data_IF_777136420521
#
_entry.id   IF_777136420521
#
_cell.length_a   1.000
_cell.length_b   1.000
_cell.length_c   1.000
_cell.angle_alpha   90.00
_cell.angle_beta   90.00
_cell.angle_gamma   90.00
#
_symmetry.space_group_name_H-M   'P 1'
#
loop_
_entity.id
_entity.type
_entity.pdbx_description
1 polymer ?
#
# COMPACT_ATOMS: atom_id res chain seq x y z
N UNK A 1 -17.21 59.75 -67.61
CA UNK A 1 -17.13 60.63 -66.89
C UNK A 1 -17.23 61.35 -65.76
N UNK A 2 -16.07 61.49 -65.19
CA UNK A 2 -16.08 61.71 -63.90
C UNK A 2 -16.27 61.19 -62.39
N UNK A 3 -15.73 60.38 -61.33
CA UNK A 3 -14.01 60.79 -60.81
C UNK A 3 -14.56 60.97 -59.70
N UNK A 4 -13.57 60.60 -58.53
CA UNK A 4 -13.50 60.48 -56.98
C UNK A 4 -14.06 60.61 -55.73
N UNK A 5 -13.49 59.29 -55.02
CA UNK A 5 -13.32 59.46 -53.76
C UNK A 5 -13.46 60.27 -52.79
N UNK A 6 -14.30 59.54 -51.71
CA UNK A 6 -13.58 59.67 -50.17
C UNK A 6 -13.83 58.69 -49.30
N UNK A 7 -12.89 58.34 -48.55
CA UNK A 7 -12.92 57.49 -47.24
C UNK A 7 -12.75 58.59 -46.23
N UNK A 8 -13.68 58.28 -44.81
CA UNK A 8 -13.53 57.36 -44.34
C UNK A 8 -13.94 56.90 -42.52
N UNK A 9 -14.16 55.66 -42.02
CA UNK A 9 -13.84 55.22 -41.03
C UNK A 9 -14.95 54.53 -40.21
N UNK A 10 -14.18 53.14 -39.80
CA UNK A 10 -14.04 52.77 -38.70
C UNK A 10 -14.33 53.47 -37.60
N UNK A 11 -15.26 52.65 -36.74
CA UNK A 11 -15.50 52.66 -35.16
C UNK A 11 -15.17 51.56 -34.75
N UNK A 12 -14.36 51.01 -34.18
CA UNK A 12 -13.35 49.67 -33.84
C UNK A 12 -14.19 49.64 -32.00
N UNK A 13 -15.21 48.97 -31.69
CA UNK A 13 -15.63 48.49 -30.39
C UNK A 13 -14.48 47.40 -30.08
N UNK A 14 -13.60 47.81 -29.36
CA UNK A 14 -12.78 46.88 -28.19
C UNK A 14 -13.51 46.14 -27.28
N UNK A 15 -13.36 44.91 -27.45
CA UNK A 15 -13.28 43.99 -26.06
C UNK A 15 -11.51 43.46 -26.29
N UNK A 16 -11.42 44.41 -24.91
CA UNK A 16 -9.74 43.60 -24.23
C UNK A 16 -9.99 42.95 -23.63
N UNK A 17 -9.00 41.61 -23.58
CA UNK A 17 -7.84 41.19 -23.69
C UNK A 17 -8.46 40.10 -22.04
N UNK A 18 -7.67 38.93 -22.06
CA UNK A 18 -7.67 37.81 -20.87
C UNK A 18 -6.43 37.46 -21.30
N UNK A 19 -5.14 37.93 -21.58
CA UNK A 19 -3.73 36.86 -21.92
C UNK A 19 -3.01 37.30 -20.79
N UNK A 20 -3.15 36.97 -19.54
CA UNK A 20 -1.86 36.88 -18.95
C UNK A 20 -1.80 35.75 -18.19
N UNK A 21 -1.31 34.73 -18.67
CA UNK A 21 -0.70 33.49 -17.95
C UNK A 21 0.86 34.15 -17.58
N UNK A 22 1.04 34.49 -16.82
CA UNK A 22 3.24 34.64 -16.71
C UNK A 22 3.78 33.74 -16.40
N UNK A 23 4.12 33.17 -17.67
CA UNK A 23 5.59 32.48 -17.33
C UNK A 23 6.51 32.94 -15.97
N UNK A 24 6.34 32.05 -15.18
CA UNK A 24 7.04 31.82 -13.58
C UNK A 24 6.97 30.37 -13.30
N UNK A 25 7.73 29.78 -14.08
CA UNK A 25 8.60 28.88 -13.09
C UNK A 25 9.82 28.09 -13.97
N UNK A 26 10.77 29.15 -14.13
CA UNK A 26 12.01 29.15 -14.56
C UNK A 26 13.40 29.19 -12.98
N UNK A 27 14.29 28.68 -13.17
CA UNK A 27 14.84 28.64 -11.97
C UNK A 27 14.69 27.94 -10.60
N UNK A 28 14.50 26.73 -10.41
CA UNK A 28 15.05 26.14 -9.04
C UNK A 28 16.16 25.35 -9.75
N UNK A 29 17.09 25.64 -9.67
CA UNK A 29 18.26 24.92 -10.07
C UNK A 29 18.61 24.85 -7.95
N UNK A 30 18.25 24.14 -7.75
CA UNK A 30 18.91 23.45 -6.46
C UNK A 30 19.06 22.34 -6.26
N UNK A 31 19.92 21.75 -6.22
CA UNK A 31 20.73 20.64 -6.69
C UNK A 31 19.64 19.55 -5.88
N UNK A 32 19.22 18.28 -6.56
CA UNK A 32 18.49 17.49 -6.52
C UNK A 32 18.47 16.73 -4.85
N UNK A 33 17.60 17.38 -3.99
CA UNK A 33 16.93 16.66 -3.01
C UNK A 33 16.08 16.29 -3.38
N UNK A 34 16.11 14.62 -4.05
CA UNK A 34 14.68 13.37 -3.42
C UNK A 34 13.56 13.70 -3.31
N UNK A 35 12.47 13.55 -4.07
CA UNK A 35 11.47 14.34 -4.38
C UNK A 35 10.44 13.96 -3.22
N UNK A 36 9.57 14.73 -2.72
CA UNK A 36 8.18 14.29 -2.52
C UNK A 36 7.50 13.39 -3.71
N UNK A 37 6.38 12.20 -2.82
CA UNK A 37 5.99 11.11 -3.59
C UNK A 37 4.18 11.13 -2.84
N UNK A 38 3.60 11.28 -3.39
CA UNK A 38 1.59 10.80 -3.37
C UNK A 38 1.63 9.60 -4.06
N UNK A 39 1.34 8.73 -3.49
CA UNK A 39 0.45 7.62 -3.37
C UNK A 39 -0.99 6.80 -3.67
N UNK A 40 -1.47 6.47 -4.44
CA UNK A 40 -2.59 5.94 -4.13
C UNK A 40 -2.50 4.29 -4.41
N UNK A 41 -2.58 3.28 -3.18
CA UNK A 41 -2.71 1.74 -3.96
C UNK A 41 -4.41 1.29 -3.14
N UNK A 42 -4.79 0.83 -4.37
CA UNK A 42 -6.30 -0.24 -4.42
C UNK A 42 -5.54 -1.69 -4.07
N UNK A 43 -5.95 -2.65 -3.05
CA UNK A 43 -6.14 -4.01 -3.28
C UNK A 43 -7.66 -4.91 -3.56
N UNK A 44 -7.60 -5.61 -4.30
CA UNK A 44 -8.75 -5.89 -4.68
C UNK A 44 -9.21 -7.75 -4.79
N UNK A 45 -9.53 -8.75 -4.37
CA UNK A 45 -9.74 -9.91 -4.53
C UNK A 45 -10.35 -10.30 -5.85
N UNK A 46 -11.08 -9.80 -5.59
CA UNK A 46 -12.51 -9.83 -6.97
C UNK A 46 -11.72 -10.35 -8.48
N UNK A 47 -9.94 -9.41 -8.50
CA UNK A 47 -9.20 -9.67 -9.82
C UNK A 47 -9.23 -11.79 -10.12
N UNK A 48 -9.42 -11.75 -9.23
CA UNK A 48 -9.69 -13.42 -9.34
C UNK A 48 -10.87 -13.94 -9.02
N UNK A 49 -12.07 -13.20 -8.80
CA UNK A 49 -13.63 -13.22 -8.87
C UNK A 49 -13.89 -14.15 -7.70
N UNK A 50 -13.54 -13.78 -6.88
CA UNK A 50 -13.97 -14.16 -5.50
C UNK A 50 -13.77 -12.98 -4.52
N UNK A 51 -14.91 -12.97 -3.55
CA UNK A 51 -14.91 -11.50 -2.55
C UNK A 51 -14.72 -12.26 -1.38
N UNK A 52 -13.99 -12.69 -0.41
CA UNK A 52 -13.25 -13.56 0.74
C UNK A 52 -11.90 -13.57 1.06
N UNK A 53 -11.61 -13.61 2.49
CA UNK A 53 -10.78 -13.69 3.38
C UNK A 53 -10.26 -11.62 3.11
N UNK A 54 -9.04 -11.49 2.36
CA UNK A 54 -8.73 -10.08 2.29
C UNK A 54 -9.51 -9.73 0.65
N UNK A 55 -11.11 -9.42 0.93
CA UNK A 55 -11.42 -8.37 0.38
C UNK A 55 -11.18 -7.51 -0.28
N UNK A 56 -10.46 -6.22 0.04
CA UNK A 56 -10.30 -5.15 -0.14
C UNK A 56 -9.48 -4.07 0.67
N UNK A 57 -8.11 -3.18 0.24
CA UNK A 57 -7.48 -2.20 0.83
C UNK A 57 -7.52 -1.41 0.07
N UNK A 58 -7.30 0.01 0.55
CA UNK A 58 -7.34 1.34 0.07
C UNK A 58 -6.26 2.25 0.77
N UNK A 59 -5.14 2.39 -0.12
CA UNK A 59 -3.96 3.39 0.74
C UNK A 59 -3.69 4.74 0.06
N UNK A 60 -3.73 5.58 0.62
CA UNK A 60 -3.46 7.18 0.15
C UNK A 60 -1.78 7.35 1.27
N UNK A 61 -1.09 7.41 0.51
CA UNK A 61 0.56 7.50 1.06
C UNK A 61 1.11 9.29 0.86
N UNK A 62 2.00 9.66 1.79
CA UNK A 62 2.50 10.93 1.24
C UNK A 62 3.49 10.52 2.06
N UNK A 63 4.98 10.77 1.14
CA UNK A 63 6.16 10.70 1.56
C UNK A 63 6.98 11.79 1.34
N UNK A 64 7.59 12.42 2.08
CA UNK A 64 8.43 13.94 1.86
C UNK A 64 9.75 13.14 1.13
N UNK A 65 9.94 14.70 0.92
CA UNK A 65 11.37 14.51 0.28
C UNK A 65 12.18 13.92 1.17
N UNK A 66 14.04 14.27 0.79
CA UNK A 66 15.03 13.78 1.97
C UNK A 66 14.78 14.76 2.85
N UNK A 67 15.11 14.17 4.23
CA UNK A 67 15.41 14.74 5.28
C UNK A 67 17.13 14.44 5.88
N UNK A 68 17.06 15.21 6.58
CA UNK A 68 18.30 15.27 7.82
C UNK A 68 17.33 14.81 9.06
N UNK A 69 18.05 13.80 9.51
CA UNK A 69 17.02 12.94 10.69
C UNK A 69 17.30 14.39 11.90
N UNK A 70 16.54 14.56 12.73
CA UNK A 70 16.67 15.29 13.95
C UNK A 70 16.94 14.29 14.87
N UNK A 71 17.65 14.91 16.19
CA UNK A 71 18.38 13.65 17.01
C UNK A 71 18.18 12.56 17.44
N UNK A 72 16.55 12.81 17.52
CA UNK A 72 15.51 11.32 17.89
C UNK A 72 15.97 10.70 16.81
N UNK A 73 15.20 10.94 15.76
CA UNK A 73 15.34 9.79 14.71
C UNK A 73 16.67 9.68 13.97
N UNK A 74 17.29 10.24 14.31
CA UNK A 74 19.23 9.71 14.17
C UNK A 74 19.45 7.92 14.29
N UNK A 75 19.20 7.89 15.16
CA UNK A 75 19.03 6.27 15.64
C UNK A 75 18.06 4.97 14.56
N UNK A 76 17.13 5.52 13.79
CA UNK A 76 16.33 5.18 13.13
C UNK A 76 17.16 5.47 11.47
N UNK A 77 17.97 6.47 11.16
CA UNK A 77 18.88 6.14 9.84
C UNK A 77 20.08 5.18 10.08
N UNK A 78 20.09 4.64 8.45
CA UNK A 78 21.28 3.42 8.14
C UNK A 78 22.80 4.90 8.33
N UNK A 79 22.65 5.94 8.70
CA UNK A 79 24.16 6.29 8.34
C UNK A 79 24.43 6.30 10.00
N UNK A 80 23.94 5.87 10.83
CA UNK A 80 24.45 6.11 11.88
C UNK A 80 25.51 5.28 12.35
N UNK A 81 25.84 3.74 11.07
CA UNK A 81 26.83 2.71 10.48
C UNK A 81 27.67 3.02 9.89
N UNK A 82 27.76 4.57 9.15
CA UNK A 82 28.75 5.47 8.50
C UNK A 82 28.70 5.55 7.25
N UNK A 83 27.65 4.81 6.77
CA UNK A 83 27.29 4.87 5.05
C UNK A 83 26.05 5.88 4.67
N UNK A 84 26.23 6.77 4.12
CA UNK A 84 25.50 7.90 3.39
C UNK A 84 23.85 7.28 3.03
N UNK A 85 22.92 7.58 4.33
CA UNK A 85 21.54 7.02 3.81
C UNK A 85 20.45 8.55 3.01
N UNK A 86 19.46 7.61 2.21
CA UNK A 86 18.51 8.88 2.54
C UNK A 86 17.50 8.59 3.08
N UNK A 87 16.95 9.71 4.10
CA UNK A 87 15.96 9.21 4.99
C UNK A 87 14.70 9.93 4.86
N UNK A 88 13.46 9.93 4.94
CA UNK A 88 12.48 10.08 4.47
C UNK A 88 11.16 10.23 5.53
N UNK A 89 10.61 10.93 5.96
CA UNK A 89 9.13 10.50 6.72
C UNK A 89 8.09 10.70 5.60
N UNK A 90 7.29 9.11 5.55
CA UNK A 90 5.86 8.91 5.08
C UNK A 90 4.62 8.97 5.96
N UNK A 91 3.46 9.40 5.95
CA UNK A 91 2.48 9.20 6.28
C UNK A 91 1.60 8.63 5.22
N UNK A 92 0.62 7.32 5.72
CA UNK A 92 -0.32 6.40 5.07
C UNK A 92 -1.70 7.07 5.70
N UNK A 93 -2.94 7.21 5.21
CA UNK A 93 -4.10 6.45 5.66
C UNK A 93 -4.46 5.46 5.07
N UNK A 94 -4.73 4.26 5.69
CA UNK A 94 -5.36 2.96 5.20
C UNK A 94 -6.68 2.66 5.53
N UNK A 95 -7.66 2.21 4.44
CA UNK A 95 -8.63 1.67 4.92
C UNK A 95 -8.24 -0.46 4.88
N UNK A 96 -8.85 -1.05 5.06
CA UNK A 96 -9.20 -2.63 4.85
C UNK A 96 -10.17 -3.50 5.25
N UNK A 97 -10.39 -4.20 4.66
CA UNK A 97 -11.84 -5.19 4.78
C UNK A 97 -11.56 -6.38 4.49
N UNK A 98 -12.18 -7.52 5.42
CA UNK A 98 -12.16 -8.73 5.27
C UNK A 98 -13.35 -9.47 5.31
N UNK A 99 -13.47 -10.16 4.59
CA UNK A 99 -15.32 -11.07 4.27
C UNK A 99 -15.07 -12.47 4.52
N UNK A 100 -16.31 -13.19 5.13
CA UNK A 100 -16.50 -14.30 4.95
C UNK A 100 -16.81 -14.94 3.76
N UNK A 101 -16.74 -16.03 2.87
CA UNK A 101 -16.73 -15.78 1.76
C UNK A 101 -18.37 -16.40 1.69
N UNK A 102 -19.04 -15.83 1.53
CA UNK A 102 -20.44 -15.87 1.12
C UNK A 102 -21.06 -14.60 2.36
N UNK A 103 -21.26 -13.54 1.57
CA UNK A 103 -21.29 -12.21 1.70
C UNK A 103 -22.93 -11.96 1.80
N UNK A 104 -23.98 -12.82 1.87
CA UNK A 104 -25.40 -12.39 1.54
C UNK A 104 -25.79 -13.02 2.87
N UNK A 105 -25.27 -13.40 3.83
CA UNK A 105 -25.91 -14.47 4.77
C UNK A 105 -25.77 -13.21 5.75
N UNK A 106 -26.71 -12.88 7.12
CA UNK A 106 -27.19 -12.53 7.93
C UNK A 106 -26.45 -12.71 9.21
N UNK A 107 -26.21 -13.99 9.32
CA UNK A 107 -25.27 -14.93 10.33
C UNK A 107 -24.21 -15.55 10.46
N UNK A 108 -23.13 -15.97 10.77
CA UNK A 108 -22.18 -16.07 11.01
C UNK A 108 -22.19 -17.41 10.55
N UNK A 109 -21.27 -17.61 9.48
CA UNK A 109 -21.16 -19.30 9.61
C UNK A 109 -20.46 -20.22 10.22
N UNK A 110 -19.85 -21.52 10.45
CA UNK A 110 -19.08 -22.47 11.29
C UNK A 110 -18.07 -22.14 10.14
N UNK A 111 -16.67 -21.67 10.77
CA UNK A 111 -15.04 -22.08 9.60
C UNK A 111 -15.36 -21.35 8.59
N UNK A 112 -15.65 -19.75 8.98
CA UNK A 112 -15.68 -19.25 7.94
C UNK A 112 -15.28 -17.48 8.57
N UNK A 113 -14.05 -16.93 8.80
CA UNK A 113 -13.83 -15.77 9.21
C UNK A 113 -14.46 -14.83 9.45
N UNK A 114 -14.84 -13.86 10.58
CA UNK A 114 -15.42 -12.92 10.79
C UNK A 114 -15.51 -11.82 9.79
N UNK A 115 -16.38 -10.92 9.80
CA UNK A 115 -16.67 -9.69 9.30
C UNK A 115 -15.25 -9.07 9.73
N UNK A 116 -14.22 -7.86 9.26
CA UNK A 116 -13.39 -6.96 10.14
C UNK A 116 -13.51 -5.92 9.20
N UNK A 117 -13.23 -4.80 9.57
CA UNK A 117 -12.78 -3.23 9.14
C UNK A 117 -11.47 -3.22 9.73
N UNK A 118 -10.91 -2.50 9.44
CA UNK A 118 -9.50 -1.49 9.77
C UNK A 118 -9.07 -0.07 9.33
N UNK A 119 -9.46 0.80 9.76
CA UNK A 119 -9.37 2.02 9.34
C UNK A 119 -8.09 2.92 10.48
N UNK A 120 -6.98 2.73 9.57
CA UNK A 120 -5.69 3.22 10.26
C UNK A 120 -4.99 4.06 9.40
N UNK A 121 -3.70 4.74 10.52
CA UNK A 121 -2.70 5.57 10.17
C UNK A 121 -1.69 4.87 10.08
N UNK A 122 -0.46 5.41 9.60
CA UNK A 122 0.96 5.12 9.50
C UNK A 122 1.64 5.97 9.81
N UNK A 123 2.84 6.16 10.67
CA UNK A 123 3.55 7.00 10.86
C UNK A 123 4.93 6.41 10.22
N UNK A 124 5.88 6.44 8.85
CA UNK A 124 6.83 5.76 8.91
C UNK A 124 8.10 6.42 9.05
N UNK A 125 9.00 6.14 9.01
CA UNK A 125 10.36 6.80 9.19
C UNK A 125 11.13 5.55 7.97
N UNK A 126 11.59 6.10 6.61
CA UNK A 126 12.36 5.42 5.62
C UNK A 126 13.60 5.69 5.73
N UNK A 127 14.93 5.01 5.70
CA UNK A 127 16.25 5.32 5.09
C UNK A 127 16.54 4.21 4.08
N UNK A 128 17.17 4.85 3.15
CA UNK A 128 17.03 4.17 2.13
C UNK A 128 18.97 4.27 1.47
N UNK A 129 19.68 2.92 1.44
CA UNK A 129 20.94 3.13 0.91
C UNK A 129 20.50 1.78 -0.20
N UNK A 130 21.87 1.61 -0.79
CA UNK A 130 21.56 0.32 -2.27
C UNK A 130 21.91 -0.73 -1.79
N UNK A 131 22.48 -1.11 -0.27
CA UNK A 131 22.53 -2.21 0.06
C UNK A 131 21.71 -2.67 1.02
N UNK A 132 20.50 -1.60 1.56
CA UNK A 132 20.18 -2.10 2.92
C UNK A 132 18.89 -0.69 2.79
N UNK A 133 17.93 -1.29 2.82
CA UNK A 133 17.06 -0.26 3.12
C UNK A 133 16.00 -0.73 4.05
N UNK A 134 15.42 0.11 4.85
CA UNK A 134 14.79 -0.53 6.71
C UNK A 134 13.35 0.87 6.52
N UNK A 135 12.33 0.48 7.18
CA UNK A 135 10.99 1.17 7.45
C UNK A 135 10.84 1.12 8.60
N UNK A 136 10.62 1.74 9.43
CA UNK A 136 9.66 1.60 11.37
C UNK A 136 8.77 2.13 10.83
N UNK A 137 7.82 1.68 11.43
CA UNK A 137 5.98 2.26 11.15
C UNK A 137 5.86 2.19 12.49
N UNK A 138 5.18 3.05 13.32
CA UNK A 138 3.98 3.06 14.20
C UNK A 138 2.73 3.56 13.30
N UNK A 139 1.99 2.32 14.06
CA UNK A 139 0.52 2.57 13.11
C UNK A 139 -1.08 2.34 14.35
N UNK A 140 -1.59 3.25 13.87
CA UNK A 140 -2.67 3.33 14.96
C UNK A 140 -3.67 3.43 14.15
N UNK A 141 -5.19 2.86 14.66
CA UNK A 141 -6.27 2.81 13.79
C UNK A 141 -7.28 1.66 14.88
N UNK A 142 -8.40 1.78 14.56
CA UNK A 142 -9.69 1.37 14.83
C UNK A 142 -10.57 0.09 14.04
N UNK A 143 -10.59 -0.89 14.99
CA UNK A 143 -11.58 -1.93 14.22
C UNK A 143 -13.43 -1.60 14.41
N UNK A 144 -13.81 -2.69 13.97
CA UNK A 144 -15.39 -2.69 14.16
C UNK A 144 -16.14 -1.64 13.07
N UNK A 145 -17.38 -1.18 13.65
CA UNK A 145 -18.15 -0.10 13.40
C UNK A 145 -17.22 1.74 13.24
N UNK A 146 -16.46 1.77 13.99
CA UNK A 146 -15.49 3.13 13.86
C UNK A 146 -14.48 2.91 12.66
N UNK A 147 -14.57 1.51 11.86
CA UNK A 147 -13.80 1.44 10.60
C UNK A 147 -14.91 1.84 9.25
N UNK A 148 -15.66 1.96 9.70
CA UNK A 148 -16.61 2.35 8.58
C UNK A 148 -16.66 1.71 7.48
N UNK A 149 -16.51 0.30 7.53
CA UNK A 149 -16.21 -0.47 6.70
C UNK A 149 -17.29 -1.27 5.70
N UNK A 150 -18.73 -1.22 7.13
CA UNK A 150 -20.10 -1.65 6.82
C UNK A 150 -20.89 -0.20 5.49
N UNK A 151 -20.26 0.60 5.76
CA UNK A 151 -20.76 1.73 4.81
C UNK A 151 -19.92 1.74 3.33
N UNK A 152 -18.90 1.41 3.60
CA UNK A 152 -17.37 1.66 2.53
C UNK A 152 -18.30 0.27 1.56
N UNK A 153 -17.82 -0.43 2.07
CA UNK A 153 -18.65 -2.02 1.04
C UNK A 153 -19.96 -1.76 0.44
N UNK A 154 -20.73 -1.53 1.43
CA UNK A 154 -22.22 -1.36 0.32
C UNK A 154 -22.03 -0.29 -0.33
N UNK A 155 -21.49 0.74 -0.23
CA UNK A 155 -21.27 1.62 -1.28
C UNK A 155 -20.99 1.64 -2.27
N UNK A 156 -19.40 0.73 -2.21
CA UNK A 156 -19.02 0.16 -4.07
C UNK A 156 -20.07 -0.49 -4.29
N UNK A 157 -20.42 -1.75 -3.49
CA UNK A 157 -21.58 -2.93 -4.53
C UNK A 157 -22.33 -2.12 -5.01
N UNK A 158 -23.30 -1.09 -4.38
CA UNK A 158 -24.27 -0.46 -4.96
C UNK A 158 -23.96 0.50 -6.05
N UNK A 159 -22.91 0.72 -6.41
CA UNK A 159 -22.00 1.57 -7.96
C UNK A 159 -22.38 -0.07 -8.53
N UNK A 160 -21.48 -1.06 -8.37
CA UNK A 160 -20.72 -1.91 -8.79
C UNK A 160 -22.06 -2.97 -9.35
N UNK A 161 -23.16 -2.91 -8.40
CA UNK A 161 -24.04 -3.52 -8.97
C UNK A 161 -23.47 -5.11 -8.51
N UNK A 162 -22.87 -5.89 -7.43
CA UNK A 162 -22.36 -6.53 -6.66
C UNK A 162 -23.44 -7.32 -5.63
N UNK A 163 -23.33 -8.06 -5.22
CA UNK A 163 -24.51 -8.45 -3.92
C UNK A 163 -23.99 -7.95 -2.89
N UNK A 164 -25.05 -7.99 -1.98
CA UNK A 164 -25.67 -7.17 -0.92
C UNK A 164 -24.72 -7.63 0.47
N UNK A 165 -23.95 -7.16 1.76
CA UNK A 165 -22.99 -7.67 2.73
C UNK A 165 -24.00 -7.78 3.78
N UNK A 166 -24.62 -8.49 4.40
CA UNK A 166 -25.51 -8.89 5.14
C UNK A 166 -24.93 -8.97 6.66
N UNK A 167 -23.68 -9.14 6.61
CA UNK A 167 -23.37 -10.08 7.86
C UNK A 167 -22.53 -9.00 8.79
N UNK A 168 -22.23 -7.77 8.17
CA UNK A 168 -21.73 -6.70 9.17
C UNK A 168 -21.94 -6.55 10.93
N UNK A 169 -23.42 -7.16 11.04
CA UNK A 169 -23.70 -7.07 12.46
C UNK A 169 -23.26 -8.02 13.64
N UNK A 170 -22.38 -8.70 13.01
CA UNK A 170 -21.59 -10.03 13.94
C UNK A 170 -20.22 -9.27 12.89
N UNK A 171 -19.64 -8.29 13.05
CA UNK A 171 -17.80 -7.93 12.13
C UNK A 171 -17.15 -8.16 13.99
N UNK A 172 -15.94 -7.99 13.83
CA UNK A 172 -15.22 -8.06 14.66
C UNK A 172 -15.38 -6.51 15.80
N UNK A 173 -15.67 -6.17 17.09
CA UNK A 173 -15.89 -5.17 17.54
C UNK A 173 -14.87 -4.21 17.56
N UNK A 174 -15.12 -2.63 17.87
CA UNK A 174 -15.23 -1.21 18.44
C UNK A 174 -13.81 -1.72 19.40
N UNK A 175 -12.44 -1.18 18.54
CA UNK A 175 -11.16 -1.43 19.28
C UNK A 175 -9.71 -0.55 18.65
N UNK A 176 -9.78 0.61 19.66
CA UNK A 176 -8.37 1.08 19.33
C UNK A 176 -6.89 0.00 19.38
N UNK A 177 -6.53 -0.32 18.10
CA UNK A 177 -5.42 -0.80 17.92
C UNK A 177 -4.39 -0.44 17.02
N UNK A 178 -3.11 -1.23 16.95
CA UNK A 178 -2.24 -0.45 16.56
C UNK A 178 -0.70 -1.42 16.78
N UNK A 179 0.11 -0.95 16.41
CA UNK A 179 1.57 -1.93 16.08
C UNK A 179 2.86 -1.20 15.75
N UNK A 180 3.73 -1.52 16.71
CA UNK A 180 5.04 -0.95 16.11
C UNK A 180 6.02 -2.07 14.93
N UNK A 181 6.28 -1.52 13.94
CA UNK A 181 6.65 -2.35 13.33
C UNK A 181 8.23 -1.98 12.77
N UNK A 182 8.93 -3.14 12.22
CA UNK A 182 10.62 -2.78 11.56
C UNK A 182 10.43 -4.04 10.68
N UNK A 183 11.03 -3.40 9.21
CA UNK A 183 10.91 -3.76 8.17
C UNK A 183 12.77 -3.42 7.58
N UNK A 184 13.47 -4.31 7.17
CA UNK A 184 14.67 -4.47 6.03
C UNK A 184 14.82 -4.91 5.05
N UNK A 185 15.56 -4.26 4.41
CA UNK A 185 15.53 -4.82 3.19
C UNK A 185 17.10 -5.17 3.17
N UNK A 186 17.60 -6.46 2.48
CA UNK A 186 19.35 -6.39 2.82
C UNK A 186 19.26 -7.01 1.29
N UNK A 187 20.35 -6.22 0.52
CA UNK A 187 21.09 -7.14 -0.88
C UNK A 187 22.47 -8.13 -0.75
N UNK A 188 21.30 -9.02 -0.83
CA UNK A 188 22.77 -10.05 -1.22
C UNK A 188 23.50 -9.97 -2.58
N UNK A 189 22.84 -9.71 -4.08
CA UNK A 189 23.76 -9.51 -5.18
C UNK A 189 23.00 -9.00 -6.36
N UNK A 190 23.64 -8.03 -6.35
CA UNK A 190 23.51 -7.51 -7.34
C UNK A 190 24.46 -7.42 -9.07
N UNK A 191 23.55 -7.85 -9.83
CA UNK A 191 24.30 -8.29 -11.06
C UNK A 191 23.63 -7.44 -12.52
N UNK A 192 24.68 -6.78 -13.10
CA UNK A 192 24.52 -6.53 -14.75
C UNK A 192 23.85 -7.49 -15.81
N UNK A 193 22.82 -7.21 -16.49
CA UNK A 193 22.50 -8.25 -16.96
C UNK A 193 22.28 -7.69 -18.47
N UNK A 194 21.61 -8.24 -19.20
CA UNK A 194 21.42 -7.45 -20.61
C UNK A 194 20.88 -6.36 -20.82
N UNK A 195 21.07 -5.69 -22.10
CA UNK A 195 20.52 -4.25 -22.09
C UNK A 195 20.39 -3.24 -21.20
N UNK A 196 21.44 -3.09 -20.11
CA UNK A 196 21.65 -2.15 -19.18
C UNK A 196 20.78 -2.07 -18.09
N UNK A 197 20.05 -3.64 -17.73
CA UNK A 197 19.32 -3.73 -16.93
C UNK A 197 20.18 -4.70 -15.84
N UNK A 198 19.38 -4.86 -14.51
CA UNK A 198 20.21 -6.00 -13.54
C UNK A 198 19.62 -6.67 -12.32
N UNK A 199 19.62 -7.95 -12.50
CA UNK A 199 19.34 -8.98 -11.21
C UNK A 199 19.93 -8.85 -10.37
N UNK A 200 18.55 -8.50 -9.58
CA UNK A 200 18.96 -8.55 -7.92
C UNK A 200 18.49 -9.59 -6.86
N UNK A 201 19.31 -9.74 -5.93
CA UNK A 201 18.28 -11.09 -5.28
C UNK A 201 18.47 -10.25 -3.41
N UNK A 202 17.42 -10.22 -2.81
CA UNK A 202 18.02 -9.45 -1.54
C UNK A 202 16.82 -10.43 -0.53
N UNK A 203 17.12 -10.60 0.69
CA UNK A 203 16.69 -10.77 1.92
C UNK A 203 15.68 -9.63 2.16
N UNK A 204 14.01 -9.64 2.87
CA UNK A 204 13.22 -9.07 3.10
C UNK A 204 12.77 -9.59 4.64
N UNK A 205 13.04 -8.91 5.66
CA UNK A 205 12.44 -9.17 7.14
C UNK A 205 11.53 -8.32 7.63
N UNK A 206 10.69 -8.98 8.54
CA UNK A 206 9.78 -7.35 9.04
C UNK A 206 9.64 -8.41 10.15
N UNK A 207 9.42 -7.40 11.55
CA UNK A 207 8.68 -7.89 12.66
C UNK A 207 7.71 -6.62 13.11
N UNK A 208 6.90 -7.45 13.39
CA UNK A 208 5.48 -6.21 14.45
C UNK A 208 4.95 -6.76 15.62
N UNK A 209 4.72 -5.59 16.15
CA UNK A 209 4.12 -5.69 17.77
C UNK A 209 3.12 -5.17 17.87
N UNK A 210 1.92 -5.32 18.34
CA UNK A 210 1.25 -4.77 18.83
C UNK A 210 -0.05 -5.81 18.66
N UNK A 211 -1.42 -4.68 19.38
CA UNK A 211 -2.69 -5.34 19.36
C UNK A 211 -3.56 -5.78 18.35
N UNK A 212 -2.89 -5.08 17.22
CA UNK A 212 -3.84 -5.49 15.82
C UNK A 212 -3.26 -6.84 15.45
N UNK A 213 -2.11 -6.76 15.12
CA UNK A 213 -1.53 -8.02 14.64
C UNK A 213 -0.46 -7.97 15.13
N UNK A 214 1.14 -8.85 15.58
CA UNK A 214 2.30 -9.15 15.78
C UNK A 214 2.45 -10.43 15.38
N UNK A 215 3.65 -10.52 14.24
CA UNK A 215 4.41 -11.51 13.57
C UNK A 215 5.58 -11.31 13.47
N UNK A 216 6.84 -11.43 12.65
CA UNK A 216 7.92 -11.87 12.33
C UNK A 216 7.86 -12.88 10.95
N UNK A 217 8.07 -12.22 9.72
CA UNK A 217 8.70 -12.57 8.66
C UNK A 217 9.99 -12.72 8.16
N UNK A 218 10.58 -13.58 7.37
CA UNK A 218 11.68 -13.50 6.39
C UNK A 218 11.29 -14.27 5.25
N UNK A 219 11.81 -13.36 4.34
CA UNK A 219 11.41 -14.38 2.82
C UNK A 219 12.81 -13.33 1.91
N UNK A 220 12.54 -13.99 0.54
CA UNK A 220 13.77 -13.71 -0.58
C UNK A 220 12.72 -13.21 -1.77
N UNK A 221 13.79 -11.91 -2.14
CA UNK A 221 12.80 -11.20 -3.20
C UNK A 221 13.73 -11.37 -4.67
N UNK A 222 13.18 -11.52 -5.68
CA UNK A 222 14.33 -11.21 -7.30
C UNK A 222 13.87 -10.47 -7.56
N UNK A 223 14.31 -9.47 -8.16
CA UNK A 223 14.18 -8.32 -9.01
C UNK A 223 14.95 -8.38 -10.19
N UNK A 224 14.40 -8.11 -11.65
CA UNK A 224 15.09 -7.82 -12.80
C UNK A 224 14.27 -6.52 -13.40
N UNK A 225 15.41 -5.61 -13.54
CA UNK A 225 14.75 -4.34 -14.35
C UNK A 225 15.76 -3.16 -14.50
N UNK A 226 15.45 -1.58 -14.27
CA UNK A 226 16.44 -0.95 -14.33
C UNK A 226 16.73 0.04 -13.18
N UNK A 227 18.10 0.46 -12.76
CA UNK A 227 18.11 1.43 -11.65
C UNK A 227 17.46 0.96 -10.16
N UNK A 228 18.06 -0.52 -9.93
CA UNK A 228 17.66 -1.44 -9.15
C UNK A 228 18.03 -0.99 -7.70
N UNK A 229 19.25 -0.18 -7.41
CA UNK A 229 19.90 0.47 -6.51
C UNK A 229 19.23 1.38 -6.19
N UNK A 230 18.60 1.85 -6.66
CA UNK A 230 17.66 3.50 -6.30
C UNK A 230 16.28 3.59 -5.83
N UNK A 231 15.56 2.16 -6.34
CA UNK A 231 14.60 1.73 -6.09
C UNK A 231 14.34 0.50 -5.06
N UNK A 232 15.52 0.12 -4.47
CA UNK A 232 15.53 -0.67 -3.47
C UNK A 232 14.52 -0.69 -2.12
N UNK A 233 14.12 -1.50 -1.90
CA UNK A 233 12.87 -1.71 -1.17
C UNK A 233 11.61 -0.93 -1.42
N UNK A 234 11.33 -0.46 -2.63
CA UNK A 234 10.10 -0.22 -2.98
C UNK A 234 9.04 -1.86 -3.14
N UNK A 235 9.25 -3.07 -3.81
CA UNK A 235 8.83 -4.15 -3.44
C UNK A 235 8.80 -4.61 -2.41
N UNK A 236 7.78 -5.67 -1.75
CA UNK A 236 7.44 -6.02 -0.94
C UNK A 236 6.95 -7.91 -1.24
N UNK A 237 6.89 -7.90 -0.19
CA UNK A 237 6.66 -9.56 0.00
C UNK A 237 5.35 -9.40 0.99
N UNK A 238 4.19 -9.22 0.89
CA UNK A 238 2.71 -8.74 1.61
C UNK A 238 1.61 -8.94 0.89
N UNK A 239 0.63 -9.27 1.05
CA UNK A 239 -0.82 -9.71 0.68
C UNK A 239 -1.53 -8.09 0.33
N UNK A 240 -1.13 -7.24 1.54
CA UNK A 240 -1.70 -6.08 1.35
C UNK A 240 -0.63 -4.57 1.14
N UNK A 241 -0.87 -4.10 0.20
CA UNK A 241 -0.09 -2.89 -0.18
C UNK A 241 1.38 -2.87 -0.67
N UNK A 242 1.44 -4.34 -1.03
CA UNK A 242 2.97 -5.04 -2.24
C UNK A 242 3.87 -4.07 -2.32
N UNK A 243 3.80 -2.49 -3.01
CA UNK A 243 4.63 -1.52 -3.33
C UNK A 243 4.55 -0.43 -3.24
N UNK A 244 5.58 0.13 -2.32
CA UNK A 244 5.36 1.49 -1.40
C UNK A 244 6.49 2.64 -2.96
N UNK A 245 6.09 3.21 -3.07
CA UNK A 245 6.70 4.36 -4.35
C UNK A 245 7.75 4.91 -3.11
N UNK A 246 7.39 5.50 -1.81
CA UNK A 246 8.10 6.36 -1.09
C UNK A 246 9.61 5.95 -0.91
N UNK A 247 9.51 4.48 -1.26
CA UNK A 247 11.08 3.89 -1.07
C UNK A 247 12.13 4.19 -2.25
N UNK A 248 11.39 4.54 -3.20
CA UNK A 248 12.47 5.14 -4.59
C UNK A 248 13.23 6.30 -4.07
N UNK A 249 14.58 6.08 -4.03
CA UNK A 249 15.44 7.20 -3.88
C UNK A 249 15.66 8.08 -5.27
N UNK A 250 17.19 8.35 -5.13
CA UNK A 250 17.16 9.46 -6.38
C UNK A 250 17.28 8.80 -7.60
N UNK A 251 15.83 8.59 -8.34
CA UNK A 251 15.57 7.77 -9.21
C UNK A 251 15.00 8.53 -10.62
N UNK A 252 15.14 8.64 -11.73
CA UNK A 252 13.99 9.47 -12.39
C UNK A 252 12.96 9.32 -13.50
N UNK A 253 14.02 7.47 -13.64
CA UNK A 253 12.48 6.47 -14.58
C UNK A 253 13.68 5.14 -14.15
N UNK A 254 12.47 4.05 -14.52
CA UNK A 254 12.65 2.83 -14.02
C UNK A 254 11.60 1.67 -13.90
N UNK A 255 11.93 0.87 -14.25
CA UNK A 255 11.16 -0.70 -14.56
C UNK A 255 11.92 -1.89 -14.14
N UNK A 256 10.73 -2.65 -13.14
CA UNK A 256 11.37 -3.66 -12.68
C UNK A 256 10.07 -4.72 -12.98
N UNK A 257 10.45 -6.07 -13.21
CA UNK A 257 9.65 -7.25 -12.86
C UNK A 257 10.09 -7.35 -11.56
N UNK A 258 9.33 -8.61 -10.25
CA UNK A 258 9.63 -8.76 -9.14
C UNK A 258 8.82 -10.12 -9.15
N UNK A 259 9.35 -10.74 -8.13
CA UNK A 259 8.69 -12.09 -7.25
C UNK A 259 9.81 -12.15 -5.79
N UNK A 260 8.45 -12.84 -5.01
CA UNK A 260 9.57 -13.03 -3.62
C UNK A 260 8.40 -14.20 -3.23
N UNK A 261 9.00 -14.81 -1.90
CA UNK A 261 8.45 -15.57 -1.32
C UNK A 261 8.73 -15.18 0.00
N UNK A 262 7.54 -15.47 1.33
CA UNK A 262 8.36 -15.10 2.67
C UNK A 262 7.88 -16.53 3.65
N UNK A 263 8.19 -16.67 4.52
CA UNK A 263 7.78 -17.56 6.08
C UNK A 263 7.01 -16.40 6.75
N UNK A 264 6.14 -16.37 7.71
CA UNK A 264 5.40 -15.85 8.46
C UNK A 264 5.27 -16.32 9.98
N UNK A 265 5.51 -16.04 10.77
CA UNK A 265 4.56 -16.43 12.36
C UNK A 265 3.91 -15.47 12.59
N UNK A 266 2.54 -15.64 12.88
CA UNK A 266 1.97 -14.78 13.15
C UNK A 266 1.52 -15.40 14.74
N UNK A 267 1.50 -14.36 15.91
CA UNK A 267 1.51 -14.51 17.45
C UNK A 267 -0.16 -14.19 17.90
N UNK A 268 -0.61 -12.84 16.85
CA UNK A 268 -1.73 -12.35 17.33
C UNK A 268 -2.32 -11.86 15.99
N UNK A 269 -3.81 -12.20 15.53
CA UNK A 269 -4.52 -11.11 14.81
C UNK A 269 -5.73 -10.75 15.17
N UNK A 270 -6.02 -9.27 15.30
CA UNK A 270 -7.53 -9.18 15.89
C UNK A 270 -8.57 -9.42 14.75
N UNK A 271 -8.30 -9.36 13.85
CA UNK A 271 -9.36 -9.79 12.51
C UNK A 271 -9.84 -11.22 12.73
N UNK A 272 -9.28 -11.72 13.04
CA UNK A 272 -9.66 -13.38 13.03
C UNK A 272 -9.82 -13.39 14.40
N UNK A 273 -9.57 -13.56 15.32
CA UNK A 273 -9.59 -13.90 16.74
C UNK A 273 -10.32 -12.49 17.99
N UNK A 274 -10.45 -11.44 17.30
CA UNK A 274 -11.13 -10.51 17.99
C UNK A 274 -12.69 -10.64 18.46
N UNK A 275 -13.22 -9.81 19.74
CA UNK A 275 -14.36 -10.30 20.02
C UNK A 275 -15.42 -9.72 19.26
N UNK A 276 -16.76 -10.44 19.65
CA UNK A 276 -17.70 -10.71 18.82
C UNK A 276 -19.27 -10.48 18.97
N UNK A 277 -19.58 -9.83 18.69
CA UNK A 277 -21.30 -10.15 18.91
C UNK A 277 -22.11 -11.49 18.70
N UNK A 278 -21.72 -12.64 19.55
CA UNK A 278 -22.24 -13.54 19.09
C UNK A 278 -23.53 -14.50 19.65
N UNK A 279 -23.89 -12.88 20.94
CA UNK A 279 -24.67 -13.98 21.31
C UNK A 279 -26.50 -14.16 20.77
N UNK A 280 -27.33 -15.15 21.15
CA UNK A 280 -28.36 -14.95 20.80
C UNK A 280 -28.31 -16.16 19.54
N UNK A 281 -27.57 -16.35 18.95
CA UNK A 281 -27.42 -17.19 17.55
C UNK A 281 -27.82 -18.87 17.98
N UNK A 282 -28.09 -19.51 17.48
CA UNK A 282 -28.53 -20.89 17.00
C UNK A 282 -27.78 -21.96 17.97
N UNK A 283 -26.29 -21.61 18.02
CA UNK A 283 -25.60 -22.39 18.53
C UNK A 283 -24.74 -21.45 19.09
N UNK A 284 -23.62 -22.56 20.35
CA UNK A 284 -22.84 -21.65 21.22
C UNK A 284 -21.64 -20.64 20.72
N UNK A 285 -21.20 -19.84 20.92
CA UNK A 285 -20.25 -19.09 20.53
C UNK A 285 -19.04 -19.15 19.73
N UNK A 286 -18.86 -20.39 20.41
CA UNK A 286 -17.79 -21.79 19.70
C UNK A 286 -17.47 -21.98 18.66
N UNK A 287 -18.61 -22.40 18.18
CA UNK A 287 -18.92 -22.55 16.67
C UNK A 287 -18.97 -21.77 15.66
N UNK A 288 -19.02 -20.57 15.96
CA UNK A 288 -18.49 -19.52 15.22
C UNK A 288 -17.19 -18.92 15.07
N UNK A 289 -16.27 -19.61 15.84
CA UNK A 289 -14.49 -19.02 16.36
C UNK A 289 -13.81 -20.22 15.46
N UNK A 290 -12.84 -19.01 14.88
CA UNK A 290 -12.10 -19.64 14.09
C UNK A 290 -11.04 -19.04 14.70
N UNK A 291 -9.61 -19.87 13.93
CA UNK A 291 -8.39 -19.67 15.28
C UNK A 291 -7.20 -19.58 14.14
N UNK A 292 -6.65 -18.48 14.33
CA UNK A 292 -5.30 -18.56 13.99
C UNK A 292 -4.29 -19.55 13.70
N UNK A 293 -3.92 -19.61 11.79
CA UNK A 293 -3.03 -20.41 11.53
C UNK A 293 -1.88 -19.84 11.92
N UNK A 294 -0.50 -20.37 12.63
CA UNK A 294 0.53 -19.56 13.17
C UNK A 294 1.36 -19.41 12.09
N UNK A 295 1.78 -20.91 11.00
CA UNK A 295 2.66 -20.11 10.20
C UNK A 295 2.03 -20.14 8.53
N UNK A 296 2.29 -19.10 7.82
CA UNK A 296 1.84 -18.32 6.79
C UNK A 296 2.83 -18.41 6.13
N UNK A 297 2.64 -18.34 4.60
CA UNK A 297 3.55 -18.15 3.71
C UNK A 297 3.02 -17.43 2.42
N UNK A 298 3.81 -16.46 2.09
CA UNK A 298 2.84 -15.70 0.64
C UNK A 298 4.02 -15.91 -0.13
N UNK A 299 3.40 -15.39 -1.17
CA UNK A 299 4.23 -15.45 -2.82
C UNK A 299 3.89 -13.74 -3.10
N UNK A 300 4.41 -13.82 -3.87
CA UNK A 300 4.60 -12.19 -4.44
C UNK A 300 5.21 -12.23 -6.03
N UNK A 301 4.32 -11.43 -6.95
CA UNK A 301 4.83 -11.37 -8.53
C UNK A 301 4.58 -9.85 -8.80
N UNK A 302 5.12 -8.94 -9.58
CA UNK A 302 4.81 -7.34 -9.69
C UNK A 302 5.42 -7.15 -10.92
N UNK A 303 5.16 -5.94 -11.47
CA UNK A 303 5.44 -5.40 -11.87
C UNK A 303 5.75 -3.63 -11.92
N UNK A 304 6.85 -3.00 -11.81
CA UNK A 304 6.61 -1.15 -11.45
C UNK A 304 7.01 -0.35 -12.78
N UNK A 305 6.67 0.67 -13.05
CA UNK A 305 7.42 1.15 -13.68
C UNK A 305 7.24 2.84 -13.39
N UNK A 306 8.24 3.51 -14.07
CA UNK A 306 7.73 5.16 -13.35
C UNK A 306 8.64 5.43 -14.29
N UNK A 307 8.74 7.04 -14.40
CA UNK A 307 9.29 8.27 -15.01
C UNK A 307 9.15 9.54 -13.70
N UNK A 308 9.81 10.58 -14.22
CA UNK A 308 10.26 11.36 -13.51
C UNK A 308 9.11 12.18 -12.83
N UNK A 309 7.72 12.20 -13.18
CA UNK A 309 6.89 13.10 -12.49
C UNK A 309 5.62 11.45 -12.16
N UNK A 310 5.86 10.76 -12.69
CA UNK A 310 4.54 9.90 -12.14
C UNK A 310 5.23 8.00 -12.11
N UNK A 311 4.44 7.12 -12.29
CA UNK A 311 4.69 5.74 -11.94
C UNK A 311 3.32 4.83 -11.59
N UNK A 312 3.31 3.81 -12.13
CA UNK A 312 2.35 2.49 -11.55
C UNK A 312 2.98 1.40 -11.40
N UNK A 313 2.50 0.76 -10.49
CA UNK A 313 2.26 -0.90 -10.13
C UNK A 313 0.94 -1.43 -10.37
N UNK A 314 1.61 -2.65 -10.62
CA UNK A 314 0.64 -4.18 -10.71
C UNK A 314 1.25 -5.38 -10.02
N UNK A 315 1.09 -5.57 -8.94
CA UNK A 315 1.26 -7.01 -8.03
C UNK A 315 -0.14 -7.89 -8.07
N UNK A 316 0.41 -9.49 -7.93
CA UNK A 316 -0.68 -10.04 -7.87
C UNK A 316 -0.04 -10.89 -5.97
N UNK A 317 -0.58 -11.25 -5.43
CA UNK A 317 0.08 -12.16 -4.30
C UNK A 317 -0.79 -13.50 -4.22
N UNK A 318 -0.08 -14.53 -3.47
CA UNK A 318 -0.85 -15.72 -3.18
C UNK A 318 -0.68 -15.84 -1.55
N UNK A 319 -1.29 -16.56 -0.84
CA UNK A 319 -0.93 -16.72 0.80
C UNK A 319 -2.01 -17.83 0.99
N UNK A 320 -1.26 -18.54 1.72
CA UNK A 320 -1.28 -19.88 2.73
C UNK A 320 -2.76 -19.33 3.56
N UNK A 321 -3.42 -19.90 4.12
CA UNK A 321 -4.25 -19.64 5.15
C UNK A 321 -3.93 -18.85 6.03
N UNK A 322 -5.35 -17.97 6.67
CA UNK A 322 -4.85 -17.03 7.98
C UNK A 322 -5.48 -17.86 8.95
N UNK A 323 -6.41 -18.67 8.91
CA UNK A 323 -6.78 -19.33 9.91
C UNK A 323 -6.90 -20.84 9.84
N UNK A 324 -7.12 -21.48 11.00
CA UNK A 324 -6.92 -23.05 11.18
C UNK A 324 -8.32 -23.89 9.75
N UNK A 325 -9.57 -22.96 10.40
CA UNK A 325 -10.96 -23.52 9.57
C UNK A 325 -10.71 -23.30 8.53
N UNK A 326 -10.11 -22.63 7.88
CA UNK A 326 -10.67 -22.04 6.18
C UNK A 326 -10.23 -23.02 5.52
N UNK A 327 -11.09 -23.52 4.65
CA UNK A 327 -11.57 -23.90 3.73
C UNK A 327 -10.89 -24.45 2.16
N UNK A 328 -9.95 -23.11 1.97
CA UNK A 328 -9.33 -22.70 0.86
C UNK A 328 -8.00 -23.17 1.07
N UNK A 329 -7.03 -23.68 0.39
CA UNK A 329 -5.11 -24.32 0.64
C UNK A 329 -4.74 -22.55 0.32
N UNK A 330 -5.07 -22.13 -0.41
CA UNK A 330 -4.18 -20.65 -1.08
C UNK A 330 -5.75 -19.70 -1.09
N UNK A 331 -5.42 -18.26 -0.56
CA UNK A 331 -5.67 -16.84 -1.11
C UNK A 331 -5.09 -15.95 -1.70
N UNK A 332 -5.73 -15.32 -2.95
CA UNK A 332 -5.12 -14.03 -3.88
C UNK A 332 -5.39 -12.89 -3.60
N UNK A 333 -4.69 -11.91 -4.06
CA UNK A 333 -4.96 -10.64 -4.00
C UNK A 333 -4.46 -10.19 -5.39
N UNK A 334 -5.39 -8.93 -6.15
CA UNK A 334 -4.29 -8.13 -6.98
C UNK A 334 -4.25 -6.88 -6.33
N UNK A 335 -2.81 -6.00 -6.79
CA UNK A 335 -3.01 -4.73 -6.33
C UNK A 335 -2.54 -4.04 -7.37
N UNK A 336 -2.75 -2.48 -7.34
CA UNK A 336 -2.74 -1.65 -8.49
C UNK A 336 -2.11 -0.30 -7.83
N UNK A 337 -0.70 0.42 -7.89
CA UNK A 337 -0.85 1.58 -7.02
C UNK A 337 -0.16 2.51 -8.08
N UNK A 338 -0.81 4.14 -8.31
CA UNK A 338 -0.29 5.17 -8.84
C UNK A 338 -0.09 6.35 -8.23
N UNK A 339 1.11 6.75 -8.55
CA UNK A 339 2.17 7.44 -7.86
C UNK A 339 2.59 8.73 -8.63
N UNK A 340 2.93 9.80 -8.00
CA UNK A 340 3.32 11.04 -8.55
C UNK A 340 4.38 11.42 -7.63
N UNK A 341 5.16 12.05 -8.14
CA UNK A 341 6.72 12.83 -7.82
C UNK A 341 6.75 14.17 -7.84
N UNK A 342 6.78 15.04 -6.58
CA UNK A 342 7.04 16.27 -7.06
C UNK A 342 8.17 17.29 -6.29
#
# INVERSE_FOLDING_TARGET
>A
MSFCFISPRHSSLTMKSIRYLPLLFISTYAAAAQTSTFSLSIDNDGVFGVDQNYTNGLFLSYTSGAITPYWLAKPLSLSIWGAPSLDKWEFTLGHKMWTPSDIELTKPQPNERPYAGYLHTEFNYLSLHPQQAQRFNLTLGMTGESALSEEAQKLVHSITKSDEPNGWAYQVEDQLVGSLGYRSHFNWGRYHALAGTELELANISEVNIGNFRSDLSSGLMLRWGTDLENNFGAAQISVENPFTPGMIGASNQGWFVFTGIEGRYRFNDVTIEGDRPLNGLDQPAEYYQVHIEPWQATAVVGFAMYARSFGASLTFTANTPEFKEDKESISGTGNVALYAFF
#
